data_IF_806350527781
#
_entry.id   IF_806350527781
#
_cell.length_a   1.000
_cell.length_b   1.000
_cell.length_c   1.000
_cell.angle_alpha   90.00
_cell.angle_beta   90.00
_cell.angle_gamma   90.00
#
_symmetry.space_group_name_H-M   'P 1'
#
loop_
_entity.id
_entity.type
_entity.pdbx_description
1 polymer ?
#
# COMPACT_ATOMS: atom_id res chain seq x y z
N UNK A 1 13.58 -10.26 -15.45
CA UNK A 1 12.76 -9.37 -15.33
C UNK A 1 12.71 -8.38 -14.21
N UNK A 2 13.53 -7.42 -13.37
CA UNK A 2 14.02 -7.01 -12.02
C UNK A 2 12.80 -6.32 -11.72
N UNK A 3 11.65 -7.15 -11.08
CA UNK A 3 10.55 -6.04 -10.43
C UNK A 3 11.29 -5.30 -9.31
N UNK A 4 11.08 -3.85 -10.27
CA UNK A 4 11.87 -2.75 -9.01
C UNK A 4 10.93 -2.34 -7.77
N UNK A 5 12.22 -2.88 -7.01
CA UNK A 5 11.42 -2.46 -5.49
C UNK A 5 10.85 -1.43 -5.28
N UNK A 6 9.70 -0.95 -4.50
CA UNK A 6 8.88 0.27 -4.23
C UNK A 6 9.94 0.88 -3.07
N UNK A 7 10.55 2.19 -3.42
CA UNK A 7 11.50 3.06 -2.80
C UNK A 7 10.85 3.78 -1.81
N UNK A 8 11.66 4.74 -1.23
CA UNK A 8 11.22 5.61 -0.28
C UNK A 8 10.41 7.07 -1.09
N UNK A 9 11.71 6.91 -2.65
CA UNK A 9 10.84 8.17 -3.52
C UNK A 9 9.21 7.50 -4.17
N UNK A 10 8.37 6.23 -3.54
CA UNK A 10 7.70 6.31 -3.84
C UNK A 10 6.39 6.34 -3.06
N UNK A 11 6.91 6.75 -1.88
CA UNK A 11 5.93 6.85 -0.79
C UNK A 11 5.13 7.99 -1.25
N UNK A 12 5.18 9.22 -1.80
CA UNK A 12 3.99 10.31 -1.70
C UNK A 12 3.48 9.80 -2.58
N UNK A 13 3.59 9.55 -3.71
CA UNK A 13 3.20 8.77 -4.97
C UNK A 13 1.95 7.13 -4.14
N UNK A 14 2.66 6.38 -3.50
CA UNK A 14 1.90 5.88 -2.75
C UNK A 14 0.22 6.35 -1.51
N UNK A 15 0.95 7.53 -0.59
CA UNK A 15 0.08 8.30 0.08
C UNK A 15 -1.07 8.61 -1.02
N UNK A 16 -0.56 9.17 -2.06
CA UNK A 16 -1.34 10.13 -2.87
C UNK A 16 -2.71 8.79 -3.27
N UNK A 17 -2.08 7.60 -3.78
CA UNK A 17 -3.17 6.53 -3.71
C UNK A 17 -4.33 6.07 -3.05
N UNK A 18 -3.73 5.83 -1.70
CA UNK A 18 -4.30 6.09 -0.46
C UNK A 18 -5.36 7.03 -0.09
N UNK A 19 -4.89 8.05 -0.43
CA UNK A 19 -5.71 9.61 -0.31
C UNK A 19 -6.69 9.58 -0.97
N UNK A 20 -6.48 8.79 -2.36
CA UNK A 20 -7.33 8.81 -3.80
C UNK A 20 -8.56 7.70 -3.43
N UNK A 21 -8.48 6.64 -2.81
CA UNK A 21 -8.57 5.38 -2.18
C UNK A 21 -9.85 5.76 -1.29
N UNK A 22 -9.66 6.50 -0.41
CA UNK A 22 -10.63 7.31 0.35
C UNK A 22 -11.68 8.57 -0.37
N UNK A 23 -11.24 8.31 -1.74
CA UNK A 23 -12.46 9.32 -2.11
C UNK A 23 -13.53 8.98 -2.56
N UNK A 24 -14.59 9.82 -2.75
CA UNK A 24 -16.36 9.48 -2.50
C UNK A 24 -16.12 9.50 -4.23
N UNK A 25 -15.53 10.26 -4.78
CA UNK A 25 -15.77 9.87 -6.42
C UNK A 25 -15.46 8.38 -6.77
N UNK A 26 -16.45 7.80 -7.23
CA UNK A 26 -15.78 6.10 -7.95
C UNK A 26 -14.86 6.18 -9.04
N UNK A 27 -14.26 7.68 -9.78
CA UNK A 27 -14.19 7.58 -11.15
C UNK A 27 -12.22 7.76 -10.54
N UNK A 28 -12.31 8.29 -9.24
CA UNK A 28 -11.06 8.53 -8.59
C UNK A 28 -10.33 7.09 -7.83
N UNK A 29 -11.51 6.94 -7.06
CA UNK A 29 -11.18 5.11 -5.96
C UNK A 29 -10.80 3.98 -7.21
N UNK A 30 -11.42 3.62 -8.16
CA UNK A 30 -11.45 2.74 -8.66
C UNK A 30 -9.74 2.67 -9.68
N UNK A 31 -8.93 3.85 -9.89
CA UNK A 31 -7.63 4.04 -10.41
C UNK A 31 -6.65 3.89 -9.62
N UNK A 32 -7.13 3.94 -8.29
CA UNK A 32 -6.38 4.14 -7.15
C UNK A 32 -6.01 2.97 -6.12
N UNK A 33 -7.32 2.48 -6.22
CA UNK A 33 -7.08 0.69 -5.69
C UNK A 33 -6.69 -0.26 -6.44
N UNK A 34 -6.80 0.01 -7.85
CA UNK A 34 -6.20 -0.98 -8.66
C UNK A 34 -4.93 -0.50 -8.94
N UNK A 35 -4.37 0.73 -8.91
CA UNK A 35 -2.52 1.00 -8.73
C UNK A 35 -2.09 0.41 -7.69
N UNK A 36 -3.20 0.35 -6.11
CA UNK A 36 -2.77 -0.10 -4.97
C UNK A 36 -2.22 -1.88 -5.37
N UNK A 37 -3.27 -2.35 -6.09
CA UNK A 37 -3.51 -4.00 -5.94
C UNK A 37 -2.36 -4.47 -7.03
N UNK A 38 -2.19 -3.53 -8.21
CA UNK A 38 -0.63 -3.75 -8.97
C UNK A 38 0.28 -3.80 -8.01
N UNK A 39 0.30 -2.73 -7.33
CA UNK A 39 2.00 -2.60 -6.28
C UNK A 39 1.63 -3.56 -5.39
N UNK A 40 0.78 -4.13 -4.82
CA UNK A 40 0.73 -5.30 -3.95
C UNK A 40 1.60 -6.21 -3.82
N UNK A 41 2.13 -6.65 -5.32
CA UNK A 41 2.58 -7.77 -5.54
C UNK A 41 3.92 -7.32 -5.51
N UNK A 42 4.59 -5.95 -5.99
CA UNK A 42 5.97 -5.53 -5.73
C UNK A 42 6.86 -5.95 -4.21
N UNK A 43 7.97 -6.41 -4.19
CA UNK A 43 8.40 -6.22 -3.44
C UNK A 43 9.15 -4.79 -2.81
N UNK A 44 9.17 -4.79 -1.06
CA UNK A 44 9.41 -3.07 -0.74
C UNK A 44 7.81 -2.58 -0.41
N UNK A 45 6.59 -2.96 -0.97
CA UNK A 45 5.08 -2.41 -0.55
C UNK A 45 4.95 -2.98 0.92
N UNK A 46 5.04 -3.28 1.41
CA UNK A 46 4.52 -3.39 2.85
C UNK A 46 5.60 -2.40 3.97
N UNK A 47 7.12 -2.34 3.41
CA UNK A 47 7.79 -1.25 3.86
C UNK A 47 7.43 0.17 3.91
N UNK A 48 7.33 0.36 2.36
CA UNK A 48 6.01 1.97 1.85
C UNK A 48 5.45 1.81 2.95
N UNK A 49 4.13 0.85 3.30
CA UNK A 49 2.77 0.88 3.80
C UNK A 49 3.66 1.21 5.88
N UNK A 50 4.46 0.76 5.81
CA UNK A 50 5.03 0.73 7.40
C UNK A 50 5.34 2.37 7.87
N UNK A 51 6.14 2.45 6.74
CA UNK A 51 6.84 3.78 6.60
C UNK A 51 5.55 5.37 6.79
N UNK A 52 4.36 5.10 5.98
CA UNK A 52 3.53 5.53 6.14
C UNK A 52 2.44 5.67 7.09
N UNK A 53 3.04 4.13 7.86
CA UNK A 53 2.14 4.01 8.98
C UNK A 53 2.61 4.61 10.10
N UNK A 54 3.82 4.75 10.41
CA UNK A 54 4.79 5.09 11.42
C UNK A 54 4.89 7.19 11.08
N UNK A 55 4.70 7.40 9.95
CA UNK A 55 4.98 8.55 9.53
C UNK A 55 4.26 9.70 10.83
N UNK A 56 5.01 10.22 11.57
CA UNK A 56 4.62 10.95 12.81
C UNK A 56 3.79 12.44 12.33
N UNK A 57 4.22 12.78 10.80
CA UNK A 57 3.42 14.09 10.44
C UNK A 57 2.50 14.02 10.15
N UNK A 58 1.45 13.04 10.12
CA UNK A 58 0.67 12.40 9.27
C UNK A 58 -0.66 12.11 10.58
N UNK A 59 -0.15 12.75 11.41
CA UNK A 59 -0.95 12.84 12.95
C UNK A 59 -2.93 12.71 12.66
N UNK A 60 -2.64 13.69 11.65
CA UNK A 60 -4.20 15.05 11.28
C UNK A 60 -5.26 13.25 10.36
N UNK A 61 -4.22 12.79 9.65
CA UNK A 61 -4.63 11.91 8.54
C UNK A 61 -4.98 9.93 9.35
N UNK A 62 -5.60 10.35 10.09
CA UNK A 62 -6.26 8.67 10.74
C UNK A 62 -6.39 7.69 9.64
N UNK A 63 -7.50 8.44 8.79
CA UNK A 63 -7.96 7.46 7.85
C UNK A 63 -6.84 6.39 6.67
N UNK A 64 -5.73 7.76 6.44
CA UNK A 64 -4.62 6.97 4.98
C UNK A 64 -4.16 5.66 5.90
N UNK A 65 -3.66 6.20 7.38
CA UNK A 65 -2.88 5.70 8.06
C UNK A 65 -3.78 4.01 8.13
N UNK A 66 -4.85 4.44 8.39
CA UNK A 66 -6.07 3.18 8.97
C UNK A 66 -5.89 2.53 7.82
N UNK A 67 -6.20 3.04 6.28
CA UNK A 67 -6.34 2.42 5.22
C UNK A 67 -4.62 1.60 4.77
N UNK A 68 -3.60 1.96 4.78
CA UNK A 68 -2.04 1.86 5.06
C UNK A 68 -2.21 0.64 5.56
N UNK A 69 -2.81 0.10 6.91
CA UNK A 69 -2.43 -0.91 8.12
C UNK A 69 -3.45 -1.96 7.45
N UNK A 70 -4.88 -1.65 7.10
CA UNK A 70 -5.51 -2.94 5.88
C UNK A 70 -5.45 -3.23 4.85
N UNK A 71 -4.41 -2.49 4.10
CA UNK A 71 -3.14 -2.94 2.75
C UNK A 71 -2.36 -3.63 3.58
N UNK A 72 -1.70 -3.08 4.37
CA UNK A 72 -0.98 -4.00 5.17
C UNK A 72 -0.58 -5.57 5.31
N UNK A 73 -2.16 -5.79 6.50
CA UNK A 73 -2.62 -6.66 7.06
C UNK A 73 -2.98 -7.47 5.89
N UNK A 74 -3.72 -7.05 4.68
CA UNK A 74 -4.36 -7.80 3.53
C UNK A 74 -3.05 -8.51 2.88
N UNK A 75 -1.99 -7.95 2.83
CA UNK A 75 -0.83 -8.34 2.21
C UNK A 75 0.35 -8.95 2.81
N UNK A 76 0.07 -9.32 3.71
CA UNK A 76 0.57 -10.17 5.04
C UNK A 76 -0.35 -11.76 4.76
N UNK A 77 -1.51 -11.24 5.07
CA UNK A 77 -2.70 -12.98 5.12
C UNK A 77 -2.33 -13.49 3.44
N UNK A 78 -2.09 -12.95 2.74
CA UNK A 78 -1.81 -13.27 0.80
C UNK A 78 -0.52 -13.80 1.05
N UNK A 79 0.20 -13.09 1.65
CA UNK A 79 1.81 -13.54 0.71
C UNK A 79 2.40 -13.99 1.91
N UNK A 80 2.49 -13.93 2.84
CA UNK A 80 3.19 -14.35 3.73
C UNK A 80 3.19 -15.63 4.36
N UNK A 81 2.09 -16.55 3.55
CA UNK A 81 1.64 -17.72 3.98
C UNK A 81 1.55 -18.69 3.02
N UNK A 82 1.97 -18.28 1.17
CA UNK A 82 2.13 -18.82 0.56
C UNK A 82 3.50 -19.16 -0.22
N UNK A 83 4.54 -18.86 1.25
CA UNK A 83 6.01 -19.25 0.62
C UNK A 83 5.77 -20.53 1.84
N UNK A 84 5.32 -21.42 1.85
CA UNK A 84 5.50 -22.72 2.50
C UNK A 84 5.18 -24.23 1.40
N UNK A 85 4.59 -23.37 0.69
CA UNK A 85 3.93 -25.41 -0.68
C UNK A 85 4.82 -25.29 -1.82
N UNK A 86 6.12 -24.93 -1.65
CA UNK A 86 6.83 -25.55 -2.91
C UNK A 86 8.12 -26.39 -2.17
N UNK A 87 7.57 -27.39 -1.89
CA UNK A 87 8.76 -28.34 -1.54
C UNK A 87 8.47 -29.58 -2.66
#
# INVERSE_FOLDING_TARGET
MDSMALSASDLPAMYSLLTNSLSREQSVRKPAETALAQSENRPGFCSCLMEVITAKDLVSQVDVRLMASVYFKNSINRYWRNKRDSA
#
